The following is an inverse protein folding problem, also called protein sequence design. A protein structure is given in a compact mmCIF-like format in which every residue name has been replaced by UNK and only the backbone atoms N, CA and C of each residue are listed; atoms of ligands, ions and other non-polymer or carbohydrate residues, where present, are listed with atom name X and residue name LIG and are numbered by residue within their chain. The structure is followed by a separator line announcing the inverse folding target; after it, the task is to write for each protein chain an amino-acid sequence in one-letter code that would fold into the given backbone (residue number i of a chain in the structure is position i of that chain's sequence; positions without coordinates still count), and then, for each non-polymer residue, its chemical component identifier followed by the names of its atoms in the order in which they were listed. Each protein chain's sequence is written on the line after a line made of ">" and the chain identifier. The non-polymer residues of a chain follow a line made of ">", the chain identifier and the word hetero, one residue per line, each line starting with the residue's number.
data_IF_147425342352
#
_entry.id   IF_147425342352
#
_cell.length_a   1.000
_cell.length_b   1.000
_cell.length_c   1.000
_cell.angle_alpha   90.00
_cell.angle_beta   90.00
_cell.angle_gamma   90.00
#
_symmetry.space_group_name_H-M   'P 1'
#
loop_
_entity.id
_entity.type
_entity.pdbx_description
1 polymer ?
#
# COMPACT_ATOMS: atom_id res chain seq x y z
N UNK A 1 0.34 -16.27 -14.34
CA UNK A 1 0.21 -15.66 -12.96
C UNK A 1 -0.70 -16.39 -12.50
N UNK A 2 -0.40 -16.42 -11.23
CA UNK A 2 -0.98 -17.23 -9.87
C UNK A 2 -1.84 -16.33 -8.99
N UNK A 3 -2.59 -16.36 -8.96
CA UNK A 3 -3.59 -15.49 -7.90
C UNK A 3 -4.16 -16.30 -6.60
N UNK A 4 -3.92 -15.75 -5.59
CA UNK A 4 -3.79 -16.39 -4.16
C UNK A 4 -4.57 -14.98 -3.25
N UNK A 5 -5.34 -15.79 -2.54
CA UNK A 5 -6.43 -14.83 -1.77
C UNK A 5 -5.92 -14.63 -0.31
N UNK A 6 -5.66 -13.43 -0.17
CA UNK A 6 -5.36 -12.69 1.24
C UNK A 6 -5.96 -13.70 2.35
N UNK A 7 -7.57 -13.97 2.23
CA UNK A 7 -7.70 -14.61 3.21
C UNK A 7 -7.56 -16.46 3.60
N UNK A 8 -7.50 -16.57 2.40
CA UNK A 8 -6.93 -18.43 2.59
C UNK A 8 -5.64 -18.60 3.18
N UNK A 9 -4.64 -17.79 2.64
CA UNK A 9 -3.52 -17.43 2.97
C UNK A 9 -3.30 -16.95 4.97
N UNK A 10 -4.44 -16.18 5.53
CA UNK A 10 -5.05 -16.08 6.56
C UNK A 10 -4.82 -16.61 7.96
N UNK A 11 -5.97 -17.74 7.18
CA UNK A 11 -6.78 -19.05 7.32
C UNK A 11 -6.22 -19.87 7.44
N UNK A 12 -4.96 -20.15 6.72
CA UNK A 12 -3.66 -21.48 6.37
C UNK A 12 -2.92 -20.99 8.04
N UNK A 13 -2.62 -20.07 8.50
CA UNK A 13 -1.77 -19.31 9.19
C UNK A 13 -2.49 -19.65 10.96
N UNK A 14 -3.40 -19.07 10.61
CA UNK A 14 -4.14 -19.08 11.77
C UNK A 14 -4.47 -20.46 12.54
N UNK A 15 -4.56 -21.41 11.93
CA UNK A 15 -5.11 -23.01 12.35
C UNK A 15 -4.17 -23.15 13.73
N UNK A 16 -2.95 -22.74 13.15
CA UNK A 16 -1.86 -22.27 14.55
C UNK A 16 -2.58 -21.76 16.00
N UNK A 17 -2.84 -22.52 17.04
CA UNK A 17 -3.46 -21.55 18.43
C UNK A 17 -2.81 -20.11 18.77
N UNK A 18 -1.38 -20.18 18.72
CA UNK A 18 -0.39 -19.60 19.55
C UNK A 18 -0.56 -18.30 18.25
N UNK A 19 -0.06 -18.74 16.84
CA UNK A 19 -0.52 -17.74 15.93
C UNK A 19 -1.58 -16.51 15.91
N UNK A 20 -2.71 -17.34 15.95
CA UNK A 20 -4.42 -16.78 16.09
C UNK A 20 -4.38 -16.05 17.37
N UNK A 21 -3.69 -16.76 18.61
CA UNK A 21 -3.81 -15.57 19.99
C UNK A 21 -3.20 -14.58 19.72
N UNK A 22 -1.89 -14.24 19.00
CA UNK A 22 -0.90 -13.92 18.76
C UNK A 22 -1.65 -12.37 17.90
N UNK A 23 -2.26 -12.86 16.77
CA UNK A 23 -2.46 -12.04 15.73
C UNK A 23 -4.13 -11.60 16.45
N UNK A 24 -5.05 -11.95 17.50
CA UNK A 24 -5.89 -11.42 17.84
C UNK A 24 -5.44 -10.40 19.11
N UNK A 25 -4.61 -10.58 19.80
CA UNK A 25 -3.73 -9.72 20.82
C UNK A 25 -2.86 -8.36 19.89
N UNK A 26 -2.53 -8.57 18.66
CA UNK A 26 -2.05 -7.40 18.08
C UNK A 26 -3.11 -6.55 17.18
N UNK A 27 -4.24 -7.11 16.85
CA UNK A 27 -5.27 -6.75 15.93
C UNK A 27 -6.14 -5.80 17.32
N UNK A 28 -6.05 -5.90 18.77
CA UNK A 28 -6.95 -5.54 19.89
C UNK A 28 -5.97 -4.32 20.06
N UNK A 29 -4.57 -4.55 20.17
CA UNK A 29 -3.63 -3.37 20.72
C UNK A 29 -3.32 -2.30 20.06
N UNK A 30 -3.91 -2.57 18.52
CA UNK A 30 -3.67 -1.38 17.65
C UNK A 30 -4.57 -0.72 17.51
N UNK A 31 -6.20 -1.80 17.50
CA UNK A 31 -7.42 -1.05 16.48
C UNK A 31 -8.44 -0.66 18.28
N UNK A 32 -8.07 -1.10 18.97
CA UNK A 32 -9.32 -1.11 20.06
C UNK A 32 -8.86 -0.07 21.20
N UNK A 33 -9.75 0.73 21.46
CA UNK A 33 -9.38 1.81 22.63
C UNK A 33 -10.55 1.37 23.67
N UNK A 34 -9.77 1.30 25.25
CA UNK A 34 -10.29 1.01 26.42
C UNK A 34 -9.84 -0.07 26.80
N UNK A 35 -9.64 -0.40 28.31
CA UNK A 35 -9.43 -1.49 28.59
C UNK A 35 -10.33 -2.73 28.60
N UNK A 36 -11.51 -2.31 28.55
CA UNK A 36 -12.60 -3.19 29.54
C UNK A 36 -13.14 -3.53 27.80
N UNK A 37 -12.97 -2.58 27.14
CA UNK A 37 -13.43 -2.92 25.48
C UNK A 37 -12.36 -3.87 24.92
N UNK A 38 -11.58 -3.51 25.24
CA UNK A 38 -10.02 -4.83 24.94
C UNK A 38 -10.51 -6.05 25.16
N UNK A 39 -10.53 -6.70 26.22
CA UNK A 39 -10.72 -7.56 27.18
C UNK A 39 -12.13 -7.90 26.41
N UNK A 40 -13.17 -7.57 26.57
CA UNK A 40 -14.03 -7.98 25.74
C UNK A 40 -14.54 -8.77 24.36
N UNK A 41 -13.41 -7.79 23.32
CA UNK A 41 -13.16 -8.18 22.03
C UNK A 41 -12.18 -9.31 21.49
N UNK A 42 -11.25 -9.30 22.35
CA UNK A 42 -10.38 -10.47 22.87
C UNK A 42 -11.05 -11.47 23.29
N UNK A 43 -12.05 -11.84 24.13
CA UNK A 43 -12.76 -12.86 24.70
C UNK A 43 -13.68 -13.53 23.55
N UNK A 44 -14.17 -12.10 22.75
CA UNK A 44 -15.11 -12.22 21.79
C UNK A 44 -14.53 -13.54 20.59
N UNK A 45 -12.95 -12.46 19.77
CA UNK A 45 -12.15 -13.46 19.02
C UNK A 45 -11.97 -14.31 18.85
N UNK A 46 -11.73 -15.00 20.38
CA UNK A 46 -11.14 -16.33 20.76
C UNK A 46 -12.12 -17.15 20.80
N UNK A 47 -12.92 -16.52 21.05
CA UNK A 47 -14.46 -18.13 20.97
C UNK A 47 -14.50 -18.40 19.38
N UNK A 48 -14.11 -16.92 18.35
CA UNK A 48 -14.43 -17.13 16.87
C UNK A 48 -13.76 -18.55 16.18
N UNK A 49 -14.51 -19.33 15.50
CA UNK A 49 -13.70 -20.80 15.25
C UNK A 49 -12.41 -20.22 13.83
N UNK A 50 -11.43 -20.14 13.98
CA UNK A 50 -10.11 -19.98 13.01
C UNK A 50 -10.64 -19.42 11.49
N UNK A 51 -11.52 -20.39 10.68
CA UNK A 51 -11.63 -20.19 9.48
C UNK A 51 -13.19 -18.89 9.05
N UNK A 52 -13.23 -18.36 11.17
CA UNK A 52 -14.49 -17.22 10.75
C UNK A 52 -13.64 -15.92 11.27
N UNK A 53 -12.22 -16.18 11.56
CA UNK A 53 -12.07 -14.80 12.07
C UNK A 53 -11.39 -13.96 11.27
N UNK A 54 -11.37 -14.10 9.81
CA UNK A 54 -11.32 -13.14 8.73
C UNK A 54 -12.30 -12.39 8.91
N UNK A 55 -13.55 -12.93 8.50
CA UNK A 55 -14.59 -12.34 8.29
C UNK A 55 -15.29 -11.68 9.44
N UNK A 56 -14.58 -12.24 10.56
CA UNK A 56 -14.94 -11.34 11.93
C UNK A 56 -14.51 -9.90 12.27
N UNK A 57 -13.25 -10.21 11.81
CA UNK A 57 -12.09 -8.85 12.31
C UNK A 57 -12.61 -7.98 10.62
N UNK A 58 -12.56 -8.21 9.78
CA UNK A 58 -13.05 -7.30 8.42
C UNK A 58 -14.17 -6.40 8.83
N UNK A 59 -15.44 -7.37 8.87
CA UNK A 59 -16.49 -6.76 8.82
C UNK A 59 -17.10 -5.71 10.36
N UNK A 60 -15.82 -4.94 10.81
CA UNK A 60 -16.27 -5.08 12.34
C UNK A 60 -16.59 -5.62 13.57
N UNK A 61 -17.00 -5.14 14.39
CA UNK A 61 -17.59 -5.84 15.88
C UNK A 61 -18.60 -4.83 16.41
N UNK A 62 -20.04 -5.30 16.14
CA UNK A 62 -20.91 -4.70 16.84
C UNK A 62 -21.56 -5.49 18.56
N UNK A 63 -22.56 -4.73 18.91
CA UNK A 63 -22.59 -4.68 19.97
C UNK A 63 -23.29 -6.32 20.39
N UNK A 64 -24.04 -6.65 19.19
CA UNK A 64 -24.53 -8.13 19.11
C UNK A 64 -23.99 -8.84 19.19
N UNK A 65 -22.67 -8.89 18.50
CA UNK A 65 -21.45 -9.68 18.60
C UNK A 65 -21.23 -10.10 19.82
N UNK A 66 -20.82 -9.02 20.47
CA UNK A 66 -20.47 -8.85 22.42
C UNK A 66 -21.94 -10.08 22.95
N UNK A 67 -22.93 -10.06 22.61
CA UNK A 67 -23.61 -10.71 23.93
C UNK A 67 -23.39 -11.60 24.23
N UNK A 68 -22.31 -12.88 23.53
CA UNK A 68 -22.21 -13.71 24.92
C UNK A 68 -21.11 -13.63 25.69
N UNK A 69 -20.26 -12.48 25.97
CA UNK A 69 -18.70 -12.03 26.62
C UNK A 69 -19.59 -11.51 27.75
N UNK A 70 -18.62 -12.36 28.97
CA UNK A 70 -19.07 -12.84 30.13
C UNK A 70 -19.40 -11.07 30.41
N UNK A 71 -17.85 -10.55 30.43
CA UNK A 71 -17.92 -9.03 31.03
C UNK A 71 -18.24 -7.74 29.96
N UNK A 72 -19.12 -7.55 29.96
CA UNK A 72 -19.89 -6.21 29.29
C UNK A 72 -18.84 -5.02 29.29
N UNK A 73 -18.18 -4.57 28.17
CA UNK A 73 -18.17 -3.20 28.64
C UNK A 73 -18.57 -2.12 28.22
N UNK A 74 -18.18 -1.01 28.75
CA UNK A 74 -19.08 0.12 28.81
C UNK A 74 -20.13 0.60 27.86
N UNK A 75 -19.23 0.00 26.94
CA UNK A 75 -19.79 0.77 25.45
C UNK A 75 -20.31 -0.26 24.84
N UNK A 76 -21.06 -1.31 25.51
CA UNK A 76 -22.13 -2.11 25.42
C UNK A 76 -23.61 -2.20 25.72
N UNK A 77 -23.49 -1.01 27.18
CA UNK A 77 -24.31 -0.16 27.43
C UNK A 77 -24.87 0.97 26.77
N UNK A 78 -24.44 1.80 26.21
CA UNK A 78 -24.12 2.89 25.73
C UNK A 78 -25.17 2.67 24.34
N UNK A 79 -26.26 3.45 24.18
CA UNK A 79 -26.95 3.42 22.77
C UNK A 79 -26.60 4.38 21.80
N UNK A 80 -25.87 4.19 21.29
CA UNK A 80 -25.68 5.13 19.91
C UNK A 80 -25.97 4.77 18.64
N UNK A 81 -26.46 5.68 17.82
CA UNK A 81 -26.71 5.17 16.35
C UNK A 81 -25.81 4.23 15.52
N UNK A 82 -24.82 4.49 15.52
CA UNK A 82 -23.13 3.73 15.31
C UNK A 82 -22.97 2.10 15.98
N UNK A 83 -23.34 1.01 15.26
CA UNK A 83 -23.78 0.32 15.26
C UNK A 83 -22.37 -0.64 16.30
N UNK A 84 -20.63 -0.14 15.04
CA UNK A 84 -19.51 -0.64 15.98
C UNK A 84 -19.22 -0.41 17.28
N UNK A 85 -18.63 -1.06 17.88
CA UNK A 85 -17.94 -1.31 18.61
C UNK A 85 -16.65 -1.37 18.12
N UNK A 86 -16.20 -2.16 17.16
CA UNK A 86 -14.29 -2.05 16.82
C UNK A 86 -15.19 -1.48 15.05
N UNK A 87 -14.75 -0.73 14.57
CA UNK A 87 -15.18 -0.28 12.80
C UNK A 87 -14.45 -1.55 12.07
N UNK A 88 -15.05 -1.86 10.79
CA UNK A 88 -14.68 -2.39 9.65
C UNK A 88 -13.55 -1.81 9.17
N UNK A 89 -12.95 -2.75 8.26
CA UNK A 89 -11.49 -2.59 7.77
C UNK A 89 -12.06 -2.15 6.67
N UNK A 90 -11.76 -0.79 6.04
CA UNK A 90 -12.37 -0.01 5.07
C UNK A 90 -12.06 -0.50 3.73
N UNK A 91 -10.30 -0.29 3.63
CA UNK A 91 -10.06 -1.10 2.23
C UNK A 91 -9.63 -2.20 2.36
N UNK A 92 -9.29 -3.21 2.86
CA UNK A 92 -8.79 -4.60 2.63
C UNK A 92 -8.97 -5.00 1.11
N UNK A 93 -9.55 -4.79 0.13
CA UNK A 93 -9.25 -5.20 -1.14
C UNK A 93 -8.34 -4.31 -2.15
N UNK A 94 -7.54 -3.31 -1.35
CA UNK A 94 -6.48 -2.81 -2.05
C UNK A 94 -4.94 -2.93 -1.51
N UNK A 95 -4.92 -4.55 -1.35
CA UNK A 95 -4.05 -5.55 -1.00
C UNK A 95 -2.91 -4.39 -1.68
N UNK A 96 -2.52 -4.14 -2.45
CA UNK A 96 -0.79 -3.02 -3.06
C UNK A 96 -0.85 -2.04 -1.68
N UNK A 97 -1.86 -1.00 -1.58
CA UNK A 97 -1.41 -0.26 -0.22
C UNK A 97 -0.88 -0.67 0.54
N UNK A 98 -1.05 -1.81 1.52
CA UNK A 98 -0.80 -2.66 2.70
C UNK A 98 0.65 -3.04 2.63
N UNK A 99 0.92 -3.62 1.46
CA UNK A 99 2.29 -4.42 1.23
C UNK A 99 2.84 -3.66 -0.28
N UNK A 100 4.12 -4.31 -0.10
CA UNK A 100 4.86 -4.27 -1.95
C UNK A 100 6.10 -4.76 -1.99
N UNK A 101 6.56 -5.69 -3.19
CA UNK A 101 7.81 -6.38 -3.58
C UNK A 101 8.74 -5.63 -4.37
N UNK A 102 10.13 -4.97 -3.69
CA UNK A 102 10.83 -5.09 -4.82
C UNK A 102 12.27 -5.80 -4.91
N UNK A 103 12.75 -6.46 -6.10
CA UNK A 103 13.09 -7.51 -6.69
C UNK A 103 12.58 -8.64 -5.61
N UNK A 104 13.58 -9.08 -4.50
CA UNK A 104 13.37 -10.19 -3.85
C UNK A 104 13.05 -10.16 -2.63
N UNK A 105 12.86 -8.89 -2.12
CA UNK A 105 12.23 -8.20 -0.78
C UNK A 105 10.98 -8.14 -0.86
N UNK A 106 10.41 -7.70 0.49
CA UNK A 106 8.63 -7.48 0.91
C UNK A 106 8.98 -6.28 1.65
N UNK A 107 7.94 -5.51 1.83
CA UNK A 107 7.89 -4.55 2.45
C UNK A 107 6.27 -4.30 2.99
N UNK A 108 6.08 -4.02 4.29
CA UNK A 108 4.68 -3.82 4.69
C UNK A 108 4.37 -2.55 5.49
N UNK A 109 3.96 -1.87 4.61
CA UNK A 109 3.39 -0.59 4.86
C UNK A 109 2.69 0.10 5.98
N UNK A 110 3.27 1.07 6.34
CA UNK A 110 3.05 2.14 7.79
C UNK A 110 1.97 3.02 6.75
N UNK A 111 0.62 2.42 7.07
CA UNK A 111 -0.55 3.26 6.74
C UNK A 111 -0.72 4.58 7.88
N UNK A 112 -0.77 5.57 6.99
CA UNK A 112 -1.29 6.87 7.42
C UNK A 112 -2.31 6.97 8.07
N UNK A 113 -3.50 6.50 7.36
CA UNK A 113 -4.61 6.37 8.18
C UNK A 113 -4.99 5.29 9.33
N UNK A 114 -5.44 5.87 10.37
CA UNK A 114 -5.48 4.85 11.68
C UNK A 114 -6.61 4.00 11.10
N UNK A 115 -7.57 3.71 10.01
CA UNK A 115 -8.35 3.42 9.82
C UNK A 115 -7.80 1.67 9.15
N UNK A 116 -6.62 2.45 8.48
CA UNK A 116 -6.65 1.42 7.89
C UNK A 116 -5.38 0.63 8.60
N UNK A 117 -4.58 1.10 9.54
CA UNK A 117 -3.39 0.60 9.93
C UNK A 117 -3.37 -1.11 10.66
N UNK A 118 -4.54 -2.06 11.09
CA UNK A 118 -4.74 -3.13 11.17
C UNK A 118 -4.76 -3.98 9.79
N UNK A 119 -5.04 -3.36 8.88
CA UNK A 119 -5.29 -3.93 7.10
C UNK A 119 -3.63 -4.65 6.98
N UNK A 120 -2.81 -4.17 7.70
CA UNK A 120 -1.38 -4.48 7.66
C UNK A 120 -1.18 -5.67 8.41
N UNK A 121 -1.72 -6.01 9.40
CA UNK A 121 -1.51 -7.56 9.83
C UNK A 121 -1.67 -8.44 9.50
N UNK A 122 -2.76 -8.80 8.14
CA UNK A 122 -2.62 -9.96 7.63
C UNK A 122 -1.39 -10.21 6.35
N UNK A 123 -1.20 -9.60 6.19
CA UNK A 123 0.08 -9.81 5.43
C UNK A 123 1.47 -10.02 6.52
N UNK A 124 1.31 -8.96 7.48
CA UNK A 124 2.65 -9.40 8.37
C UNK A 124 2.48 -11.01 8.90
N UNK A 125 1.28 -11.10 9.45
CA UNK A 125 1.16 -12.80 10.04
C UNK A 125 1.61 -13.54 8.95
N UNK A 126 1.01 -13.53 7.40
CA UNK A 126 1.37 -14.26 6.61
C UNK A 126 2.46 -14.54 5.75
N UNK A 127 3.37 -13.14 5.98
CA UNK A 127 4.46 -13.24 5.40
C UNK A 127 5.70 -13.90 6.46
N UNK A 128 5.42 -13.93 8.12
CA UNK A 128 5.84 -14.59 8.92
C UNK A 128 6.00 -16.19 9.58
N UNK A 129 4.41 -16.35 9.42
CA UNK A 129 4.04 -17.97 9.09
C UNK A 129 3.63 -18.94 8.26
N UNK A 130 3.31 -17.82 6.65
CA UNK A 130 2.93 -18.96 5.77
C UNK A 130 4.00 -19.65 5.04
N UNK A 131 3.79 -20.82 4.77
CA UNK A 131 5.16 -21.29 3.85
C UNK A 131 5.06 -21.05 2.58
N UNK A 132 4.33 -19.87 1.72
CA UNK A 132 4.52 -19.24 0.25
C UNK A 132 5.33 -18.33 0.78
N UNK A 133 5.30 -17.23 2.03
CA UNK A 133 6.71 -16.56 2.04
C UNK A 133 7.87 -17.57 2.62
N UNK A 134 8.10 -19.01 2.53
CA UNK A 134 9.15 -19.36 3.70
C UNK A 134 9.12 -19.53 4.97
N UNK A 135 7.89 -18.82 5.32
CA UNK A 135 7.75 -18.69 6.99
C UNK A 135 8.77 -17.49 7.74
N UNK A 136 8.93 -16.70 6.97
CA UNK A 136 9.52 -15.21 6.63
C UNK A 136 11.16 -15.16 6.44
N UNK A 137 11.18 -16.23 5.65
CA UNK A 137 12.77 -16.08 4.73
C UNK A 137 12.76 -14.92 3.63
N UNK A 138 11.46 -14.32 3.35
CA UNK A 138 12.07 -12.83 2.29
C UNK A 138 11.88 -12.27 2.70
N UNK A 139 12.98 -11.51 2.40
CA UNK A 139 13.42 -10.40 3.16
C UNK A 139 12.64 -8.94 3.80
N UNK A 140 12.71 -8.54 4.77
CA UNK A 140 12.12 -7.66 4.96
C UNK A 140 12.57 -6.10 4.69
N UNK A 141 11.94 -5.19 3.32
CA UNK A 141 12.29 -4.05 3.33
C UNK A 141 12.56 -2.97 3.98
N UNK A 142 11.18 -3.13 5.06
CA UNK A 142 10.41 -1.88 5.34
C UNK A 142 9.37 -2.82 6.48
N UNK A 143 9.18 -2.19 7.64
CA UNK A 143 8.22 -2.90 8.50
C UNK A 143 7.18 -1.58 8.94
N UNK A 144 6.14 -1.30 9.24
CA UNK A 144 5.02 -0.71 10.02
C UNK A 144 5.47 -0.04 11.23
N UNK A 145 6.61 -0.83 12.32
CA UNK A 145 6.80 -0.12 13.31
C UNK A 145 7.87 0.62 13.09
N UNK A 146 8.81 1.03 11.92
CA UNK A 146 9.40 2.13 11.80
C UNK A 146 8.89 3.30 12.08
N UNK A 147 7.54 3.75 12.37
CA UNK A 147 6.88 4.90 12.37
C UNK A 147 7.05 5.72 11.53
N UNK A 148 7.59 6.02 10.23
CA UNK A 148 7.10 6.83 9.28
C UNK A 148 6.37 6.12 8.21
N UNK A 149 5.36 7.26 7.94
CA UNK A 149 4.07 6.35 7.25
C UNK A 149 4.88 6.09 5.55
N UNK A 150 4.27 5.10 5.08
CA UNK A 150 4.62 4.72 3.24
C UNK A 150 3.50 3.49 3.04
N UNK A 151 2.95 3.74 1.87
CA UNK A 151 2.27 3.14 1.57
C UNK A 151 2.40 2.44 0.20
N UNK A 152 2.24 1.47 -0.17
CA UNK A 152 2.52 0.41 -1.38
C UNK A 152 2.39 1.41 -2.73
N UNK A 153 1.01 1.97 -3.02
CA UNK A 153 0.06 2.83 -3.96
C UNK A 153 1.27 3.71 -4.14
N UNK A 154 2.25 4.35 -3.39
CA UNK A 154 3.21 4.88 -3.28
C UNK A 154 4.69 4.72 -4.22
N UNK A 155 4.60 3.42 -4.27
CA UNK A 155 5.84 2.73 -4.94
C UNK A 155 6.19 2.21 -5.76
N UNK A 156 6.63 2.39 -6.89
CA UNK A 156 6.53 2.16 -8.01
C UNK A 156 7.72 1.42 -8.90
N UNK A 157 8.28 0.21 -8.94
CA UNK A 157 8.95 -0.71 -8.96
C UNK A 157 9.31 -0.24 -11.19
N UNK A 158 10.51 0.41 -11.53
CA UNK A 158 11.13 1.25 -12.43
C UNK A 158 11.81 -0.27 -13.19
N UNK A 159 12.80 -0.79 -12.70
CA UNK A 159 13.18 -1.28 -12.82
C UNK A 159 14.24 -2.43 -12.18
N UNK A 160 15.12 -2.95 -12.58
CA UNK A 160 15.71 -3.67 -11.05
C UNK A 160 16.77 -2.76 -10.60
N UNK A 161 16.87 -1.81 -10.70
CA UNK A 161 17.97 -0.60 -10.11
C UNK A 161 17.08 0.62 -9.69
N UNK A 162 16.34 0.86 -10.28
CA UNK A 162 15.41 2.18 -9.88
C UNK A 162 13.94 1.99 -9.46
N UNK A 163 13.38 2.49 -9.10
CA UNK A 163 12.36 3.00 -8.10
C UNK A 163 11.84 4.19 -8.11
N UNK A 164 10.59 4.57 -8.38
CA UNK A 164 10.31 6.03 -8.20
C UNK A 164 9.03 5.75 -6.67
N UNK A 165 9.10 6.77 -5.89
CA UNK A 165 8.28 6.53 -4.72
C UNK A 165 7.67 7.98 -4.83
N UNK A 166 6.40 8.54 -4.13
CA UNK A 166 5.59 9.31 -4.28
C UNK A 166 5.93 9.90 -2.76
N UNK A 167 5.85 11.26 -2.37
CA UNK A 167 5.67 11.83 -1.34
C UNK A 167 4.36 12.50 -0.95
N UNK A 168 3.78 12.09 -0.15
CA UNK A 168 2.63 13.52 0.06
C UNK A 168 1.94 13.45 0.99
N UNK A 169 0.78 12.68 1.00
CA UNK A 169 -0.18 12.51 2.36
C UNK A 169 -0.24 11.50 2.85
N UNK A 170 0.59 10.37 1.92
CA UNK A 170 0.59 8.69 2.53
C UNK A 170 2.04 8.44 2.86
N UNK A 171 3.08 9.24 2.09
CA UNK A 171 4.23 8.51 2.43
C UNK A 171 5.14 9.29 2.88
N UNK A 172 5.77 9.52 4.23
CA UNK A 172 6.27 10.48 4.26
C UNK A 172 7.83 10.95 3.83
N UNK A 173 8.87 12.29 3.90
CA UNK A 173 9.85 11.98 3.23
C UNK A 173 11.24 10.58 4.33
N UNK A 174 10.72 11.16 5.09
CA UNK A 174 11.46 10.02 6.62
C UNK A 174 11.82 8.57 6.04
N UNK A 175 10.13 8.09 5.46
CA UNK A 175 10.17 6.82 5.11
C UNK A 175 10.97 6.77 3.44
N UNK A 176 11.04 7.64 2.91
CA UNK A 176 11.73 7.48 1.59
C UNK A 176 12.86 7.34 1.89
N UNK A 177 13.22 7.84 2.46
CA UNK A 177 14.92 7.92 3.14
C UNK A 177 15.36 6.46 3.66
N UNK A 178 14.58 5.71 4.48
CA UNK A 178 14.96 4.99 5.17
C UNK A 178 14.69 3.54 4.37
N UNK A 179 13.60 3.55 3.09
CA UNK A 179 13.43 2.48 2.28
C UNK A 179 14.79 2.67 1.19
N UNK A 180 14.98 4.15 1.04
CA UNK A 180 15.91 3.96 0.50
C UNK A 180 17.07 3.65 0.20
N UNK A 181 18.18 3.81 2.01
CA UNK A 181 19.06 3.59 2.23
C UNK A 181 19.26 1.72 2.29
N UNK A 182 18.05 1.19 2.58
CA UNK A 182 17.50 -0.16 2.54
C UNK A 182 17.78 -0.56 1.16
N UNK A 183 17.06 -0.28 0.23
CA UNK A 183 17.31 -0.54 -1.29
C UNK A 183 18.70 -0.48 -1.81
N UNK A 184 19.70 0.54 -1.66
CA UNK A 184 20.33 1.01 -2.12
C UNK A 184 21.98 -0.16 -1.15
N UNK A 185 21.86 -0.40 -0.60
CA UNK A 185 22.59 -1.80 0.61
C UNK A 185 22.18 -2.85 -0.41
N UNK A 186 21.06 -2.95 -1.09
CA UNK A 186 20.97 -4.54 -2.13
C UNK A 186 21.41 -4.17 -3.61
N UNK A 187 21.64 -3.30 -3.84
CA UNK A 187 21.89 -2.81 -5.25
C UNK A 187 21.21 -1.95 -6.19
N UNK A 188 20.44 -1.29 -5.41
CA UNK A 188 19.44 -0.02 -6.26
C UNK A 188 20.34 1.01 -6.32
N UNK A 189 20.33 1.59 -7.52
CA UNK A 189 21.12 2.77 -7.98
C UNK A 189 20.55 4.38 -7.50
N UNK A 190 19.25 3.71 -7.90
CA UNK A 190 18.29 5.49 -7.99
C UNK A 190 17.04 4.74 -7.42
N UNK A 191 16.53 6.45 -6.59
CA UNK A 191 15.44 6.11 -6.67
C UNK A 191 14.71 7.73 -6.84
N UNK A 192 14.02 7.73 -7.56
CA UNK A 192 13.06 8.84 -7.80
C UNK A 192 11.96 9.55 -7.16
N UNK A 193 12.16 10.15 -6.00
CA UNK A 193 11.32 11.31 -5.20
C UNK A 193 10.01 12.46 -5.97
N UNK A 194 9.24 11.65 -6.27
CA UNK A 194 7.82 12.23 -7.17
C UNK A 194 7.17 13.39 -5.24
N UNK A 195 7.54 14.65 -5.49
CA UNK A 195 7.19 15.29 -4.71
C UNK A 195 5.49 15.83 -4.69
N UNK A 196 4.22 14.71 -4.32
CA UNK A 196 2.71 15.13 -4.67
C UNK A 196 3.07 16.31 -3.74
N UNK A 197 1.55 16.96 -3.84
CA UNK A 197 0.84 17.91 -2.75
C UNK A 197 0.30 16.94 -2.13
N UNK A 198 -0.14 17.17 -0.90
CA UNK A 198 -0.52 16.84 0.40
C UNK A 198 -2.03 16.47 -0.08
N UNK A 199 -2.90 16.02 -0.17
CA UNK A 199 -4.05 15.82 -0.97
C UNK A 199 -4.45 14.50 -1.47
N UNK A 200 -5.75 14.36 -1.04
CA UNK A 200 -6.56 13.26 -1.34
C UNK A 200 -6.26 12.88 -3.05
N UNK A 201 -6.35 13.95 -3.89
CA UNK A 201 -6.49 14.13 -5.27
C UNK A 201 -5.24 13.44 -6.18
N UNK A 202 -3.94 13.51 -5.10
CA UNK A 202 -2.92 12.70 -5.35
C UNK A 202 -2.56 12.25 -4.65
N UNK A 203 -2.90 11.30 -4.05
CA UNK A 203 -3.07 10.33 -2.03
C UNK A 203 -1.48 9.58 -2.77
N UNK A 204 -1.53 8.81 -3.77
CA UNK A 204 -0.23 8.32 -4.20
C UNK A 204 0.06 8.19 -5.53
N UNK A 205 1.62 7.47 -5.61
CA UNK A 205 1.69 7.89 -6.86
C UNK A 205 1.22 6.44 -8.22
N UNK A 206 0.92 5.80 -7.46
CA UNK A 206 0.12 4.87 -8.98
C UNK A 206 -1.39 5.05 -9.29
N UNK A 207 -2.04 6.42 -8.61
CA UNK A 207 -3.36 7.05 -9.01
C UNK A 207 -2.85 7.99 -10.24
N UNK A 208 -1.51 8.48 -10.08
CA UNK A 208 -1.06 9.67 -11.42
C UNK A 208 -0.03 8.50 -12.55
N UNK A 209 0.54 7.58 -12.09
CA UNK A 209 1.19 6.90 -12.90
C UNK A 209 1.20 5.84 -13.06
N UNK A 210 1.23 4.83 -13.83
CA UNK A 210 1.73 3.33 -14.11
C UNK A 210 2.55 3.39 -15.41
N UNK A 211 3.82 2.09 -14.68
CA UNK A 211 4.87 2.15 -16.13
C UNK A 211 4.26 0.70 -16.69
N UNK A 212 3.53 0.98 -18.63
CA UNK A 212 2.84 0.07 -18.49
C UNK A 212 3.72 -0.77 -19.63
N UNK A 213 4.46 -0.23 -20.48
CA UNK A 213 5.91 -0.86 -21.56
C UNK A 213 7.03 -0.79 -21.04
N UNK A 214 8.17 -0.89 -21.84
CA UNK A 214 9.73 -0.69 -21.51
C UNK A 214 10.05 0.63 -21.31
N UNK A 215 9.27 1.75 -22.29
CA UNK A 215 9.60 3.04 -22.70
C UNK A 215 8.26 3.70 -22.42
N UNK A 216 6.99 3.23 -21.93
CA UNK A 216 6.01 3.63 -21.63
C UNK A 216 4.99 3.54 -20.20
N UNK A 217 4.57 4.96 -20.37
CA UNK A 217 3.86 5.74 -18.91
C UNK A 217 2.39 5.59 -19.11
N UNK A 218 1.15 4.80 -18.61
CA UNK A 218 0.46 5.45 -18.46
C UNK A 218 0.35 6.79 -17.40
N UNK A 219 0.01 8.23 -17.47
CA UNK A 219 0.22 9.13 -16.79
C UNK A 219 -1.30 10.00 -16.91
N UNK A 220 -1.22 10.56 -15.28
CA UNK A 220 -1.93 12.19 -15.14
C UNK A 220 -1.20 13.23 -15.73
N UNK A 221 -1.50 14.05 -16.27
CA UNK A 221 -1.06 15.18 -17.27
C UNK A 221 -0.56 16.49 -15.85
N UNK A 222 -0.11 15.54 -14.48
CA UNK A 222 0.38 16.33 -13.78
C UNK A 222 2.10 15.84 -14.21
N UNK A 223 1.70 14.35 -14.12
CA UNK A 223 3.06 13.60 -14.21
C UNK A 223 4.16 14.04 -15.49
N UNK A 224 3.53 13.74 -16.70
CA UNK A 224 3.62 14.39 -18.12
C UNK A 224 4.61 15.72 -18.38
N UNK A 225 3.57 16.61 -17.48
CA UNK A 225 3.76 18.27 -17.80
C UNK A 225 4.62 18.29 -16.32
N UNK A 226 5.13 18.00 -15.40
CA UNK A 226 5.57 17.92 -14.73
C UNK A 226 5.46 19.17 -13.40
N UNK A 227 4.36 19.35 -13.07
CA UNK A 227 3.77 19.91 -11.76
C UNK A 227 4.17 20.50 -10.89
N UNK A 228 5.12 19.34 -10.41
CA UNK A 228 5.59 19.43 -8.92
C UNK A 228 7.10 18.91 -9.20
N UNK A 229 8.16 18.85 -7.96
CA UNK A 229 9.37 18.63 -8.18
C UNK A 229 9.64 16.97 -8.23
N UNK A 230 10.61 16.56 -8.84
CA UNK A 230 10.96 15.16 -8.98
C UNK A 230 13.05 15.14 -8.23
N UNK A 231 12.88 14.79 -7.44
CA UNK A 231 14.28 14.90 -6.63
C UNK A 231 14.74 12.96 -6.91
N UNK A 232 15.93 13.20 -7.45
CA UNK A 232 16.68 11.89 -7.46
C UNK A 232 17.72 11.69 -6.61
N UNK A 233 17.71 10.83 -5.76
CA UNK A 233 18.03 9.77 -4.79
C UNK A 233 19.30 8.85 -5.24
N UNK A 234 20.61 8.93 -4.94
CA UNK A 234 22.01 7.61 -5.21
C UNK A 234 22.16 7.55 -3.67
N UNK A 235 23.64 6.59 -3.61
CA UNK A 235 23.87 6.06 -2.99
C UNK A 235 25.09 6.99 -2.60
N UNK A 236 25.04 7.61 -1.40
CA UNK A 236 26.82 8.42 -1.60
C UNK A 236 27.80 7.22 -0.27
N UNK A 237 29.01 8.08 -1.00
CA UNK A 237 30.63 7.37 -0.83
C UNK A 237 30.41 7.14 0.75
N UNK A 238 29.70 7.82 1.46
CA UNK A 238 29.86 7.83 3.33
C UNK A 238 28.62 6.83 4.09
N UNK A 239 28.10 6.03 2.91
CA UNK A 239 27.20 5.13 3.37
C UNK A 239 25.32 5.60 3.47
N UNK A 240 25.68 7.68 2.90
CA UNK A 240 24.16 7.90 3.14
C UNK A 240 23.91 8.27 1.83
N UNK A 241 22.54 8.98 1.80
CA UNK A 241 22.41 9.54 -0.02
C UNK A 241 22.50 10.93 -0.47
N UNK A 242 23.16 10.85 -1.77
CA UNK A 242 23.25 11.88 -2.93
C UNK A 242 21.54 12.73 -3.10
N UNK A 243 21.23 13.68 -3.13
CA UNK A 243 19.88 14.33 -3.56
C UNK A 243 19.99 15.45 -4.56
N UNK A 244 19.46 15.21 -5.50
CA UNK A 244 19.45 16.50 -6.45
C UNK A 244 17.81 16.25 -7.68
N UNK A 245 18.55 18.26 -7.32
CA UNK A 245 16.62 18.13 -8.03
C UNK A 245 17.18 18.99 -9.39
N UNK A 246 16.63 18.06 -10.91
CA UNK A 246 16.86 18.92 -11.87
C UNK A 246 15.42 19.49 -12.08
N UNK A 247 15.89 20.54 -13.23
CA UNK A 247 14.56 21.05 -13.96
C UNK A 247 14.03 20.69 -15.20
N UNK A 248 14.92 19.29 -15.64
CA UNK A 248 14.65 18.67 -16.87
C UNK A 248 12.78 18.01 -16.45
N UNK A 249 12.04 17.88 -17.34
CA UNK A 249 11.10 17.65 -17.48
C UNK A 249 10.91 15.66 -17.26
N UNK A 250 9.48 15.67 -16.88
CA UNK A 250 9.55 13.83 -16.08
C UNK A 250 10.13 13.20 -17.47
N UNK A 251 9.94 12.99 -18.65
CA UNK A 251 10.49 12.20 -19.23
C UNK A 251 11.63 11.90 -19.62
N UNK A 252 12.54 13.62 -19.38
CA UNK A 252 14.25 12.89 -19.15
C UNK A 252 15.10 12.59 -18.11
N UNK A 253 13.85 12.73 -17.04
CA UNK A 253 14.42 12.65 -15.47
C UNK A 253 14.25 10.56 -15.59
N UNK A 254 13.10 10.10 -16.41
CA UNK A 254 13.02 8.32 -16.85
C UNK A 254 13.98 8.23 -17.49
N UNK A 255 13.78 8.75 -18.86
CA UNK A 255 14.76 8.13 -19.72
C UNK A 255 15.98 8.18 -18.96
N UNK A 256 17.06 8.93 -17.74
CA UNK A 256 18.17 8.42 -17.65
C UNK A 256 18.24 7.46 -16.60
N UNK A 257 16.97 7.65 -15.85
CA UNK A 257 17.01 6.68 -14.76
C UNK A 257 16.85 5.13 -14.98
N UNK A 258 15.93 4.94 -16.63
CA UNK A 258 15.58 3.53 -17.24
C UNK A 258 16.78 3.28 -18.05
N UNK A 259 17.96 4.13 -18.66
CA UNK A 259 18.83 4.24 -19.51
C UNK A 259 18.34 3.55 -20.61
N UNK A 260 17.38 4.33 -21.65
CA UNK A 260 16.63 4.34 -22.41
C UNK A 260 16.25 5.93 -23.44
N UNK A 261 16.27 5.79 -24.42
CA UNK A 261 16.55 7.39 -25.53
C UNK A 261 15.51 8.04 -25.32
N UNK A 262 13.78 7.15 -25.16
CA UNK A 262 12.63 7.62 -24.93
C UNK A 262 11.76 7.76 -24.04
N UNK A 263 11.26 8.36 -23.64
CA UNK A 263 10.01 7.97 -22.91
C UNK A 263 8.78 8.60 -23.13
N UNK A 264 7.72 7.57 -23.37
CA UNK A 264 6.56 7.72 -23.76
C UNK A 264 5.36 7.99 -22.80
N UNK A 265 4.55 9.44 -22.86
CA UNK A 265 3.37 9.03 -21.83
C UNK A 265 1.91 8.92 -23.09
N UNK A 266 1.14 8.05 -22.11
CA UNK A 266 -0.39 8.16 -22.39
C UNK A 266 -0.65 8.66 -21.31
N UNK A 267 -1.01 10.14 -21.94
CA UNK A 267 -1.78 10.52 -20.97
C UNK A 267 -3.38 10.10 -20.35
N UNK A 268 -3.84 9.93 -19.25
CA UNK A 268 -5.23 9.80 -19.16
C UNK A 268 -5.94 10.57 -19.43
N UNK A 269 -7.33 10.41 -20.00
CA UNK A 269 -8.00 11.00 -20.66
C UNK A 269 -7.84 11.97 -21.90
N UNK A 270 -6.38 11.88 -22.93
CA UNK A 270 -6.20 12.63 -23.93
C UNK A 270 -5.40 13.50 -23.60
N UNK A 271 -5.23 14.07 -22.47
CA UNK A 271 -5.15 15.26 -21.96
C UNK A 271 -5.96 16.26 -21.66
N UNK A 272 -6.74 15.54 -22.34
CA UNK A 272 -8.38 16.79 -22.24
C UNK A 272 -8.66 17.18 -20.85
N UNK A 273 -8.77 18.34 -19.91
CA UNK A 273 -8.64 19.17 -18.67
C UNK A 273 -10.30 18.58 -18.71
N UNK A 274 -11.11 18.06 -19.42
CA UNK A 274 -12.71 17.74 -18.48
C UNK A 274 -12.48 16.45 -18.37
N UNK A 275 -12.10 15.31 -19.17
CA UNK A 275 -12.16 14.07 -19.53
C UNK A 275 -10.79 13.76 -18.51
N UNK A 276 -9.48 13.98 -18.19
CA UNK A 276 -8.75 13.14 -17.29
C UNK A 276 -9.20 13.66 -15.84
N UNK A 277 -10.00 14.66 -15.20
CA UNK A 277 -10.88 15.15 -14.51
C UNK A 277 -11.95 14.07 -13.92
N UNK A 278 -12.41 13.97 -14.86
CA UNK A 278 -13.70 12.92 -14.46
C UNK A 278 -12.57 11.13 -14.63
N UNK A 279 -12.01 10.67 -15.48
CA UNK A 279 -11.17 9.66 -15.28
C UNK A 279 -10.37 9.46 -13.98
N UNK A 280 -9.87 10.89 -13.60
CA UNK A 280 -9.21 10.41 -12.73
C UNK A 280 -9.52 9.99 -11.21
N UNK A 281 -10.96 10.20 -10.98
CA UNK A 281 -11.94 9.56 -10.09
C UNK A 281 -12.26 8.40 -10.27
N UNK A 282 -12.42 7.76 -11.55
CA UNK A 282 -12.05 6.51 -12.17
C UNK A 282 -11.11 5.51 -12.09
N UNK A 283 -9.90 6.02 -11.64
CA UNK A 283 -8.61 5.45 -11.59
C UNK A 283 -8.20 5.45 -12.77
N UNK A 284 -8.16 6.45 -13.61
CA UNK A 284 -7.56 6.83 -15.48
C UNK A 284 -6.12 5.51 -15.70
N UNK A 285 -5.42 6.24 -14.64
CA UNK A 285 -4.06 5.91 -14.38
C UNK A 285 -3.85 5.02 -13.72
N UNK A 286 -4.24 4.94 -13.19
CA UNK A 286 -3.86 3.17 -11.89
C UNK A 286 -4.39 1.94 -12.92
N UNK A 287 -3.29 1.11 -13.21
CA UNK A 287 -3.52 -0.25 -14.03
C UNK A 287 -2.70 -1.15 -13.28
N UNK A 288 -2.78 -2.36 -13.82
CA UNK A 288 -1.82 -3.29 -13.32
C UNK A 288 -1.25 -4.06 -14.26
N UNK A 289 0.14 -3.40 -14.47
CA UNK A 289 1.19 -4.29 -15.35
C UNK A 289 1.40 -5.69 -14.95
N UNK A 290 1.05 -6.31 -15.88
CA UNK A 290 1.16 -7.91 -16.07
C UNK A 290 2.46 -8.45 -16.40
N UNK A 291 2.79 -7.67 -17.41
CA UNK A 291 4.22 -7.61 -18.18
C UNK A 291 4.08 -6.59 -19.46
N UNK A 292 5.25 -6.21 -19.36
CA UNK A 292 5.75 -5.38 -20.49
C UNK A 292 4.49 -5.15 -21.54
N UNK A 293 4.00 -4.15 -21.64
CA UNK A 293 2.75 -3.99 -23.10
C UNK A 293 1.45 -4.94 -23.01
N UNK A 294 1.19 -5.24 -21.56
CA UNK A 294 0.13 -6.24 -20.89
C UNK A 294 -0.95 -5.81 -20.13
N UNK A 295 -1.82 -5.16 -19.64
CA UNK A 295 -2.10 -4.32 -18.37
C UNK A 295 -3.23 -4.62 -18.14
N UNK A 296 -3.53 -4.70 -16.84
CA UNK A 296 -5.57 -4.54 -16.66
C UNK A 296 -5.84 -3.07 -15.87
N UNK A 297 -6.66 -2.74 -16.68
CA UNK A 297 -7.66 -1.17 -16.75
C UNK A 297 -9.04 -1.57 -15.98
N UNK A 298 -9.48 -0.40 -15.54
CA UNK A 298 -10.83 -0.09 -15.11
C UNK A 298 -12.13 0.19 -16.56
N UNK A 299 -12.62 -0.49 -17.02
CA UNK A 299 -13.46 -0.34 -18.00
C UNK A 299 -14.18 0.83 -18.51
N UNK A 300 -14.20 1.58 -17.36
CA UNK A 300 -15.23 2.94 -17.45
C UNK A 300 -14.18 4.00 -17.60
N UNK A 301 -12.78 3.84 -18.11
CA UNK A 301 -11.94 4.89 -18.58
C UNK A 301 -11.91 4.61 -20.02
N UNK A 302 -13.15 4.96 -20.55
CA UNK A 302 -13.21 4.61 -22.39
C UNK A 302 -12.32 5.46 -23.33
N UNK A 303 -11.84 6.82 -22.68
CA UNK A 303 -11.24 7.55 -23.26
C UNK A 303 -9.55 6.98 -23.12
N UNK A 304 -9.17 6.91 -21.89
CA UNK A 304 -7.89 6.13 -21.75
C UNK A 304 -7.48 4.92 -22.35
N UNK A 305 -8.49 4.27 -22.02
CA UNK A 305 -8.80 2.80 -22.82
C UNK A 305 -8.16 2.65 -24.30
N UNK A 306 -9.21 3.61 -25.18
CA UNK A 306 -8.98 3.88 -26.24
C UNK A 306 -7.18 4.23 -27.05
N UNK A 307 -6.33 4.74 -26.29
CA UNK A 307 -5.22 5.35 -25.80
C UNK A 307 -4.10 4.38 -25.47
N UNK A 308 -4.35 3.11 -24.98
CA UNK A 308 -3.59 2.54 -24.91
C UNK A 308 -3.49 0.98 -25.57
#
# INVERSE_FOLDING_TARGET
>A
VDVVYIEDMFKEVVKDDAVRKAFIKDFVELGVRGLSLSKAVTEYLESVPYDKLFDAVAKGITRADLSGVADKPIQYYIKEDYPFLTDPLPNLYFTRDISFCLGTGMAISAMSMPARMRETLFVRYIHKYSEYFGKGAVDMLYDFNCGCGIEGGDVLSLSDKCVAIGSGERTSVAAVERLALTLFKRGYERVLLFKNPSSRTYMHLDVLMTHIDYDKFLAHPCIAHKWFDIYELSPAANGGINVSCTTDGTAKILERALGIDKVTFVEMGGGDPIQYRREHWNMGSNSLAMAPGSIITYDRNIITNELI
#
